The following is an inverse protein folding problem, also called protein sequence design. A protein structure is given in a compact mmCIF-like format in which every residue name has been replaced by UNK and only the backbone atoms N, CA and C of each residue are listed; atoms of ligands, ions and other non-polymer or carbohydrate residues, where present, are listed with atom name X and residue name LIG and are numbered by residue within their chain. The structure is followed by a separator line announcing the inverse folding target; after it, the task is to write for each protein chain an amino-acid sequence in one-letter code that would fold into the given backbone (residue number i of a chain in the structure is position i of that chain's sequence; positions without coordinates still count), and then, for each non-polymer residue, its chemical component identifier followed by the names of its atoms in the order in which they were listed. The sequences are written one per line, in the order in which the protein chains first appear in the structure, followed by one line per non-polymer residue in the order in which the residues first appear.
data_IF_170061682309
#
_entry.id   IF_170061682309
#
_cell.length_a   1.000
_cell.length_b   1.000
_cell.length_c   1.000
_cell.angle_alpha   90.00
_cell.angle_beta   90.00
_cell.angle_gamma   90.00
#
_symmetry.space_group_name_H-M   'P 1'
#
loop_
_entity.id
_entity.type
_entity.pdbx_description
1 polymer ?
#
# COMPACT_ATOMS: atom_id res chain seq x y z
N UNK A 1 -7.60 -10.72 -49.10
CA UNK A 1 -8.00 -11.53 -47.94
C UNK A 1 -6.94 -11.69 -46.37
N UNK A 2 -7.50 -10.89 -45.59
CA UNK A 2 -8.90 -10.92 -44.57
C UNK A 2 -8.95 -12.03 -44.14
N UNK A 3 -9.04 -12.08 -42.31
CA UNK A 3 -8.75 -10.68 -41.38
C UNK A 3 -8.86 -12.51 -39.58
N UNK A 4 -8.73 -11.68 -38.82
CA UNK A 4 -9.33 -11.79 -37.55
C UNK A 4 -9.43 -13.19 -36.65
N UNK A 5 -8.95 -13.08 -35.72
CA UNK A 5 -9.35 -13.26 -34.44
C UNK A 5 -8.26 -13.58 -33.19
N UNK A 6 -7.54 -12.40 -32.61
CA UNK A 6 -8.22 -11.59 -31.27
C UNK A 6 -9.06 -12.51 -30.42
N UNK A 7 -8.74 -13.34 -29.52
CA UNK A 7 -9.57 -13.05 -28.09
C UNK A 7 -8.66 -12.78 -26.84
N UNK A 8 -9.22 -11.90 -26.16
CA UNK A 8 -9.26 -11.74 -24.74
C UNK A 8 -8.06 -11.28 -23.77
N UNK A 9 -7.77 -9.96 -24.22
CA UNK A 9 -6.93 -9.21 -23.03
C UNK A 9 -8.03 -8.99 -21.76
N UNK A 10 -7.91 -9.72 -20.77
CA UNK A 10 -9.01 -9.25 -19.23
C UNK A 10 -8.72 -7.78 -19.18
N UNK A 11 -9.68 -6.57 -19.33
CA UNK A 11 -9.33 -5.39 -18.71
C UNK A 11 -9.70 -5.39 -17.30
N UNK A 12 -8.84 -5.32 -16.10
CA UNK A 12 -8.57 -5.35 -14.84
C UNK A 12 -9.09 -3.80 -14.72
N UNK A 13 -9.74 -3.23 -13.67
CA UNK A 13 -9.78 -1.73 -13.92
C UNK A 13 -10.07 -1.65 -12.13
N UNK A 14 -9.75 -0.65 -11.21
CA UNK A 14 -10.14 -0.50 -9.70
C UNK A 14 -9.96 0.77 -9.48
N UNK A 15 -11.04 1.58 -9.02
CA UNK A 15 -11.23 2.16 -7.57
C UNK A 15 -9.77 3.16 -7.61
N UNK A 16 -10.52 5.08 -7.80
CA UNK A 16 -9.63 5.82 -7.08
C UNK A 16 -10.68 6.63 -5.74
N UNK A 17 -9.83 6.72 -4.48
CA UNK A 17 -10.64 7.58 -3.49
C UNK A 17 -9.68 9.12 -3.50
N UNK A 18 -10.06 9.98 -4.72
CA UNK A 18 -9.75 11.32 -4.33
C UNK A 18 -9.68 12.18 -3.39
N UNK A 19 -8.79 11.68 -2.19
CA UNK A 19 -8.68 13.11 -1.13
C UNK A 19 -7.89 14.03 -1.61
N UNK A 20 -8.72 15.44 -1.39
CA UNK A 20 -7.96 16.28 -1.49
C UNK A 20 -7.07 17.01 -0.92
N UNK A 21 -5.73 17.08 -1.12
CA UNK A 21 -4.26 17.42 -0.46
C UNK A 21 -3.91 18.49 -1.12
N UNK A 22 -3.61 19.36 -0.43
CA UNK A 22 -2.94 20.84 -0.42
C UNK A 22 -1.46 20.05 -0.39
N UNK A 23 -0.75 20.16 -1.30
CA UNK A 23 0.89 19.72 -1.71
C UNK A 23 1.71 20.78 -0.38
N UNK A 24 2.50 19.78 0.87
CA UNK A 24 3.23 20.66 1.23
C UNK A 24 4.52 20.32 1.06
N UNK A 25 4.79 21.52 0.74
CA UNK A 25 6.77 21.90 -0.26
C UNK A 25 7.30 20.74 0.81
N UNK A 26 8.09 20.13 0.79
CA UNK A 26 9.56 19.49 1.08
C UNK A 26 10.67 19.64 0.48
N UNK A 27 11.18 20.37 1.50
CA UNK A 27 13.13 20.59 1.30
C UNK A 27 13.99 19.75 0.93
N UNK A 28 14.46 19.19 -0.45
CA UNK A 28 15.75 18.62 -0.46
C UNK A 28 16.21 17.40 0.54
N UNK A 29 16.15 16.49 -0.40
CA UNK A 29 17.07 15.02 0.28
C UNK A 29 18.68 15.37 -0.36
N UNK A 30 19.39 14.53 -0.19
CA UNK A 30 21.03 14.62 -0.83
C UNK A 30 21.22 14.78 -2.27
N UNK A 31 22.45 15.42 -2.37
CA UNK A 31 22.56 15.75 -3.97
C UNK A 31 22.95 14.53 -4.98
N UNK A 32 22.75 13.47 -4.58
CA UNK A 32 23.48 12.01 -5.44
C UNK A 32 22.66 11.02 -5.78
N UNK A 33 21.95 11.66 -6.65
CA UNK A 33 20.79 11.07 -7.39
C UNK A 33 19.99 11.98 -8.22
N UNK A 34 20.42 13.11 -8.82
CA UNK A 34 20.03 13.42 -9.59
C UNK A 34 19.23 13.03 -11.04
N UNK A 35 18.53 12.34 -11.02
CA UNK A 35 17.99 11.45 -12.54
C UNK A 35 18.40 12.57 -13.43
N UNK A 36 19.50 12.39 -14.46
CA UNK A 36 20.10 13.29 -15.27
C UNK A 36 18.89 13.92 -16.37
N UNK A 37 18.59 15.06 -16.34
CA UNK A 37 17.67 15.98 -17.78
C UNK A 37 16.91 15.11 -18.11
N UNK A 38 16.47 14.05 -17.50
CA UNK A 38 15.43 13.20 -18.54
C UNK A 38 13.77 13.30 -18.76
N UNK A 39 13.87 14.56 -18.25
CA UNK A 39 12.56 15.16 -18.67
C UNK A 39 13.06 16.34 -19.05
N UNK A 40 12.92 16.93 -20.41
CA UNK A 40 13.27 18.22 -21.46
C UNK A 40 11.87 18.80 -20.70
N UNK A 41 11.92 19.78 -20.31
CA UNK A 41 10.39 20.56 -20.11
C UNK A 41 9.35 20.27 -21.25
N UNK A 42 8.67 19.39 -20.79
CA UNK A 42 7.79 18.68 -21.60
C UNK A 42 6.84 19.96 -21.62
N UNK A 43 6.51 20.58 -22.39
CA UNK A 43 5.85 21.87 -22.39
C UNK A 43 4.49 21.69 -23.29
N UNK A 44 4.36 20.43 -23.46
CA UNK A 44 2.88 20.51 -23.42
C UNK A 44 2.47 18.50 -23.69
N UNK A 45 1.13 18.40 -23.67
CA UNK A 45 0.80 17.05 -24.12
C UNK A 45 1.17 16.47 -24.81
N UNK A 46 1.17 17.04 -25.75
CA UNK A 46 1.48 16.45 -27.13
C UNK A 46 3.22 15.61 -27.23
N UNK A 47 3.93 16.59 -26.34
CA UNK A 47 5.18 16.27 -25.65
C UNK A 47 5.25 15.34 -24.84
N UNK A 48 4.39 15.21 -24.23
CA UNK A 48 4.36 13.96 -22.79
C UNK A 48 4.57 12.81 -23.88
N UNK A 49 3.13 12.51 -24.59
CA UNK A 49 3.10 11.41 -24.79
C UNK A 49 4.12 10.87 -26.12
N UNK A 50 4.87 11.96 -26.83
CA UNK A 50 5.86 11.14 -27.75
C UNK A 50 7.20 11.20 -26.99
N UNK A 51 7.20 11.73 -25.29
CA UNK A 51 8.30 11.35 -24.38
C UNK A 51 8.12 10.03 -24.22
N UNK A 52 6.84 9.65 -23.81
CA UNK A 52 6.92 8.31 -23.40
C UNK A 52 6.78 6.86 -24.08
N UNK A 53 6.82 7.37 -25.75
CA UNK A 53 7.39 6.48 -26.53
C UNK A 53 8.75 6.11 -26.78
N UNK A 54 9.41 7.07 -26.21
CA UNK A 54 10.78 6.18 -26.06
C UNK A 54 11.29 5.82 -24.76
N UNK A 55 10.25 5.90 -23.76
CA UNK A 55 10.93 5.94 -22.26
C UNK A 55 9.61 5.20 -21.94
N UNK A 56 9.82 3.72 -22.37
CA UNK A 56 8.62 2.65 -21.76
C UNK A 56 8.86 2.06 -20.29
N UNK A 57 9.57 2.80 -19.67
CA UNK A 57 9.70 2.65 -17.86
C UNK A 57 9.22 3.92 -17.24
N UNK A 58 8.62 4.74 -17.59
CA UNK A 58 8.50 6.21 -17.45
C UNK A 58 7.15 5.76 -17.31
N UNK A 59 5.84 6.85 -16.33
CA UNK A 59 4.51 7.18 -16.55
C UNK A 59 4.85 8.85 -16.11
N UNK A 60 3.48 9.09 -16.39
CA UNK A 60 3.68 11.32 -16.19
C UNK A 60 2.18 11.25 -15.31
N UNK A 61 2.41 11.51 -14.56
CA UNK A 61 1.04 12.20 -13.68
C UNK A 61 0.77 13.66 -13.86
N UNK A 62 -0.32 14.20 -14.51
CA UNK A 62 -0.19 15.52 -14.34
C UNK A 62 -1.14 16.54 -13.52
N UNK A 63 -1.07 17.19 -13.25
CA UNK A 63 -1.69 18.16 -11.99
C UNK A 63 -2.12 19.56 -12.33
N UNK A 64 -3.26 20.07 -12.26
CA UNK A 64 -3.59 21.45 -12.40
C UNK A 64 -2.60 22.54 -11.85
N UNK A 65 -2.71 23.83 -11.98
CA UNK A 65 -2.57 24.90 -10.52
C UNK A 65 -2.73 24.60 -9.25
N UNK A 66 -4.18 24.02 -9.19
CA UNK A 66 -4.51 23.89 -7.80
C UNK A 66 -3.72 22.79 -6.92
N UNK A 67 -3.17 21.76 -7.53
CA UNK A 67 -2.72 20.61 -7.60
C UNK A 67 -3.62 19.35 -7.21
N UNK A 68 -5.08 19.22 -8.27
CA UNK A 68 -5.71 18.65 -9.05
C UNK A 68 -5.28 17.63 -9.81
N UNK A 69 -5.16 16.19 -10.04
CA UNK A 69 -5.09 15.31 -10.76
C UNK A 69 -5.75 15.57 -12.10
N UNK A 70 -5.48 15.96 -13.38
CA UNK A 70 -6.04 16.04 -14.40
C UNK A 70 -5.73 14.51 -15.01
N UNK A 71 -4.74 14.43 -15.22
CA UNK A 71 -4.48 13.20 -16.78
C UNK A 71 -3.38 12.44 -15.81
N UNK A 72 -3.52 11.05 -15.89
CA UNK A 72 -2.32 9.76 -16.09
C UNK A 72 -1.84 9.42 -17.60
N UNK A 73 -0.52 9.61 -17.98
CA UNK A 73 -0.10 8.93 -18.81
C UNK A 73 0.96 7.61 -18.93
N UNK A 74 0.77 6.86 -19.24
CA UNK A 74 1.14 5.26 -18.76
C UNK A 74 2.33 5.29 -20.05
N UNK A 75 3.25 4.59 -19.99
CA UNK A 75 4.18 3.97 -20.96
C UNK A 75 3.61 2.54 -21.59
N UNK A 76 2.05 1.82 -21.30
CA UNK A 76 1.91 0.85 -21.98
C UNK A 76 0.87 1.77 -23.13
N UNK A 77 0.56 3.11 -22.99
CA UNK A 77 -0.27 3.84 -23.53
C UNK A 77 -1.34 4.60 -23.63
N UNK A 78 -1.68 3.67 -22.09
CA UNK A 78 -2.92 4.05 -21.58
C UNK A 78 -3.48 5.60 -21.10
N UNK A 79 -4.23 6.54 -21.40
CA UNK A 79 -4.07 7.83 -20.95
C UNK A 79 -5.34 7.64 -20.16
N UNK A 80 -5.50 8.19 -18.93
CA UNK A 80 -6.42 8.18 -17.85
C UNK A 80 -6.44 9.71 -17.81
N UNK A 81 -8.20 10.18 -17.94
CA UNK A 81 -8.15 11.64 -17.63
C UNK A 81 -9.06 11.15 -16.31
N UNK A 82 -9.07 12.96 -15.85
CA UNK A 82 -10.08 12.89 -14.46
C UNK A 82 -10.97 14.37 -14.59
N UNK A 83 -11.93 13.99 -14.19
CA UNK A 83 -13.02 14.74 -14.21
C UNK A 83 -13.65 15.47 -12.46
N UNK A 84 -13.79 16.64 -12.56
CA UNK A 84 -14.34 16.90 -11.38
C UNK A 84 -15.74 17.97 -11.66
N UNK A 85 -16.57 18.50 -9.96
CA UNK A 85 -17.86 19.14 -9.86
C UNK A 85 -17.50 20.03 -9.82
N UNK A 86 -18.23 21.10 -9.63
CA UNK A 86 -18.00 22.61 -9.32
C UNK A 86 -17.64 22.66 -7.87
N UNK A 87 -17.57 21.62 -6.98
CA UNK A 87 -17.72 21.61 -5.54
C UNK A 87 -16.10 20.85 -5.68
N UNK A 88 -15.25 21.02 -6.63
CA UNK A 88 -14.28 20.10 -6.49
C UNK A 88 -13.89 18.82 -6.11
N UNK A 89 -14.61 17.99 -6.03
CA UNK A 89 -14.80 16.43 -6.08
C UNK A 89 -14.81 15.75 -7.38
N UNK A 90 -13.65 14.85 -7.40
CA UNK A 90 -13.29 14.24 -8.63
C UNK A 90 -14.99 12.83 -8.66
N UNK A 91 -15.45 13.38 -10.30
CA UNK A 91 -16.56 12.45 -9.74
C UNK A 91 -16.41 11.21 -11.19
N UNK A 92 -15.07 11.53 -12.12
CA UNK A 92 -15.09 10.76 -13.06
C UNK A 92 -13.83 10.55 -13.47
N UNK A 93 -13.75 9.55 -14.10
CA UNK A 93 -12.21 9.26 -14.59
C UNK A 93 -12.80 8.20 -16.21
N UNK A 94 -12.09 8.73 -16.69
CA UNK A 94 -11.96 7.95 -18.41
C UNK A 94 -10.96 7.77 -18.33
N UNK A 95 -10.44 6.05 -19.34
CA UNK A 95 -9.57 6.21 -20.08
C UNK A 95 -9.42 5.63 -21.58
N UNK A 96 -8.34 5.73 -22.10
CA UNK A 96 -8.10 5.78 -23.64
C UNK A 96 -8.63 4.34 -24.50
N UNK A 97 -8.54 3.32 -23.62
CA UNK A 97 -9.35 2.20 -23.57
C UNK A 97 -10.87 1.98 -23.66
N UNK A 98 -11.24 2.40 -23.41
CA UNK A 98 -12.69 2.73 -23.34
C UNK A 98 -13.53 2.63 -21.71
N UNK A 99 -12.59 2.29 -20.88
CA UNK A 99 -12.46 2.63 -19.40
C UNK A 99 -13.05 3.55 -18.71
N UNK A 100 -14.08 3.25 -17.72
CA UNK A 100 -14.55 4.65 -17.22
C UNK A 100 -14.92 4.31 -15.85
N UNK A 101 -14.70 5.11 -15.01
CA UNK A 101 -15.05 4.67 -13.32
C UNK A 101 -16.08 6.22 -13.04
N UNK A 102 -17.01 6.12 -12.66
CA UNK A 102 -17.88 7.13 -11.69
C UNK A 102 -17.74 6.95 -9.76
N UNK A 103 -17.69 8.22 -9.38
CA UNK A 103 -17.29 8.31 -8.24
C UNK A 103 -18.59 8.67 -7.22
N UNK A 104 -19.04 8.04 -6.64
CA UNK A 104 -20.19 8.82 -5.93
C UNK A 104 -19.66 9.11 -4.21
N UNK A 105 -20.21 10.51 -4.14
CA UNK A 105 -19.99 10.97 -2.56
C UNK A 105 -21.26 10.75 -1.88
N UNK A 106 -21.39 11.16 -0.15
CA UNK A 106 -22.14 11.45 0.38
C UNK A 106 -21.75 12.68 0.42
N UNK A 107 -23.04 13.95 1.39
CA UNK A 107 -23.04 15.38 1.37
C UNK A 107 -21.99 15.34 2.80
N UNK A 108 -21.33 14.44 3.22
CA UNK A 108 -20.29 14.75 3.94
C UNK A 108 -18.83 14.45 3.24
N UNK A 109 -19.16 14.48 1.85
CA UNK A 109 -18.01 14.54 0.93
C UNK A 109 -16.92 13.01 1.03
N UNK A 110 -17.81 12.27 2.01
CA UNK A 110 -17.01 10.80 1.68
C UNK A 110 -17.18 9.65 0.90
N UNK A 111 -16.61 9.37 0.41
CA UNK A 111 -16.65 8.34 -0.92
C UNK A 111 -17.74 7.52 -0.50
N UNK A 112 -18.37 7.19 -1.29
CA UNK A 112 -19.80 6.06 -1.24
C UNK A 112 -19.54 4.77 -2.14
N UNK A 113 -19.35 4.99 -3.44
CA UNK A 113 -19.62 3.72 -4.33
C UNK A 113 -18.69 4.35 -5.09
N UNK A 114 -17.97 3.23 -6.24
CA UNK A 114 -17.21 3.45 -7.32
C UNK A 114 -18.10 2.47 -8.07
N UNK A 115 -18.27 2.95 -9.52
CA UNK A 115 -19.21 2.02 -10.38
C UNK A 115 -18.15 2.54 -11.64
N UNK A 116 -17.67 0.88 -12.55
CA UNK A 116 -16.53 0.27 -13.25
C UNK A 116 -17.50 0.36 -14.67
N UNK A 117 -16.97 1.30 -15.56
CA UNK A 117 -17.66 0.81 -16.91
C UNK A 117 -16.42 0.32 -17.92
N UNK A 118 -17.06 -0.71 -18.71
CA UNK A 118 -16.18 -0.83 -20.08
C UNK A 118 -17.06 -1.26 -20.97
N UNK A 119 -16.91 -0.13 -22.36
CA UNK A 119 -17.76 0.36 -23.18
C UNK A 119 -19.27 0.60 -23.03
N UNK A 120 -19.05 1.67 -21.85
CA UNK A 120 -19.95 2.17 -21.11
C UNK A 120 -21.39 1.03 -20.55
N UNK A 121 -20.57 -0.20 -20.71
CA UNK A 121 -21.21 -1.20 -19.38
C UNK A 121 -21.02 -1.49 -18.40
N UNK A 122 -21.53 -1.34 -17.04
CA UNK A 122 -21.14 -1.60 -15.97
C UNK A 122 -20.81 -2.73 -15.51
N UNK A 123 -19.40 -2.93 -14.88
CA UNK A 123 -18.55 -4.25 -14.73
C UNK A 123 -18.77 -4.68 -13.67
N UNK A 124 -18.51 -3.57 -12.70
CA UNK A 124 -18.10 -3.80 -10.78
C UNK A 124 -18.98 -2.24 -10.45
N UNK A 125 -19.44 -2.72 -9.62
CA UNK A 125 -19.85 -1.67 -8.33
C UNK A 125 -19.32 -2.21 -6.90
N UNK A 126 -18.13 -1.05 -6.16
CA UNK A 126 -18.11 -1.18 -4.73
C UNK A 126 -18.85 -0.33 -4.22
N UNK A 127 -19.16 -0.79 -3.10
CA UNK A 127 -19.74 0.55 -2.16
C UNK A 127 -19.13 0.44 -0.81
N UNK A 128 -19.43 1.22 -0.29
CA UNK A 128 -17.90 1.81 0.96
C UNK A 128 -18.94 2.13 1.33
N UNK A 129 -20.07 2.48 1.84
CA UNK A 129 -20.85 2.60 2.92
C UNK A 129 -20.36 1.94 4.20
N UNK A 130 -19.99 2.90 5.32
CA UNK A 130 -19.65 3.12 6.10
C UNK A 130 -19.36 1.68 7.39
N UNK A 131 -18.17 1.32 7.98
CA UNK A 131 -17.85 0.24 9.15
C UNK A 131 -18.12 -0.61 8.63
N UNK A 132 -17.38 -1.42 8.76
CA UNK A 132 -17.94 -3.47 8.36
C UNK A 132 -18.53 -3.56 9.50
N UNK A 133 -19.73 -3.58 9.44
CA UNK A 133 -21.02 -3.78 10.56
C UNK A 133 -21.96 -4.43 9.03
N UNK A 134 -21.51 -5.91 8.62
CA UNK A 134 -23.02 -6.73 8.20
C UNK A 134 -23.52 -7.00 9.47
N UNK A 135 -24.26 -6.45 10.31
CA UNK A 135 -25.23 -6.55 11.51
C UNK A 135 -26.29 -7.48 10.50
N UNK A 136 -26.35 -8.82 10.32
CA UNK A 136 -27.14 -9.80 10.17
C UNK A 136 -26.93 -10.39 11.47
N UNK A 137 -27.51 -10.02 12.75
CA UNK A 137 -28.04 -10.61 13.92
C UNK A 137 -28.33 -12.23 13.82
N UNK A 138 -28.29 -13.20 14.45
CA UNK A 138 -28.67 -14.35 14.76
C UNK A 138 -28.01 -15.42 14.25
N UNK A 139 -27.54 -15.85 15.27
CA UNK A 139 -27.48 -16.80 16.12
C UNK A 139 -26.93 -16.38 17.38
N UNK A 140 -27.17 -17.31 18.49
CA UNK A 140 -26.43 -17.00 20.10
C UNK A 140 -25.61 -18.61 19.50
N UNK A 141 -24.29 -17.82 19.14
CA UNK A 141 -23.31 -18.61 19.78
C UNK A 141 -22.89 -19.02 21.34
N UNK A 142 -22.77 -20.59 21.70
CA UNK A 142 -22.41 -21.01 22.93
C UNK A 142 -21.23 -20.34 23.47
N UNK A 143 -21.07 -19.66 24.53
CA UNK A 143 -20.72 -18.86 25.50
C UNK A 143 -20.16 -20.13 26.25
N UNK A 144 -20.32 -21.50 26.27
CA UNK A 144 -19.75 -22.06 27.85
C UNK A 144 -19.00 -23.26 27.03
N UNK A 145 -17.83 -22.81 26.35
CA UNK A 145 -16.67 -23.65 26.74
C UNK A 145 -15.99 -23.37 27.70
N UNK A 146 -15.82 -23.90 28.64
CA UNK A 146 -15.24 -23.79 30.03
C UNK A 146 -13.61 -23.49 29.91
N UNK A 147 -13.09 -22.67 29.19
CA UNK A 147 -12.02 -22.05 28.76
C UNK A 147 -11.16 -21.34 30.24
N UNK A 148 -10.76 -22.42 30.58
CA UNK A 148 -9.17 -21.58 32.21
C UNK A 148 -9.32 -20.96 31.87
N UNK A 149 -8.60 -20.27 32.87
CA UNK A 149 -8.36 -18.46 32.66
C UNK A 149 -6.96 -18.65 32.45
N UNK A 150 -6.81 -18.06 31.06
CA UNK A 150 -5.40 -18.21 30.40
C UNK A 150 -4.22 -17.48 31.03
N UNK A 151 -3.70 -18.06 31.48
CA UNK A 151 -2.30 -17.33 32.05
C UNK A 151 -1.30 -16.96 31.77
N UNK A 152 -1.22 -15.25 31.68
CA UNK A 152 -0.41 -14.39 30.80
C UNK A 152 1.14 -14.54 31.50
N UNK A 153 1.16 -15.78 32.56
CA UNK A 153 2.75 -15.69 34.19
C UNK A 153 3.20 -17.21 32.85
N UNK A 154 2.90 -17.87 31.91
CA UNK A 154 3.17 -18.97 31.51
C UNK A 154 3.64 -18.79 29.93
N UNK A 155 4.77 -19.27 29.89
CA UNK A 155 5.18 -19.22 28.22
C UNK A 155 4.87 -20.09 27.14
N UNK A 156 3.85 -19.79 26.17
CA UNK A 156 3.21 -20.60 25.13
C UNK A 156 3.85 -19.71 23.72
N UNK A 157 3.98 -21.16 23.39
CA UNK A 157 4.05 -20.90 21.74
C UNK A 157 2.85 -21.14 21.01
N UNK A 158 2.71 -19.70 19.76
CA UNK A 158 1.88 -19.43 19.18
C UNK A 158 2.06 -19.89 17.57
N UNK A 159 1.26 -21.12 17.26
CA UNK A 159 1.41 -21.83 16.20
C UNK A 159 0.25 -21.38 15.27
N UNK A 160 0.55 -20.90 14.04
CA UNK A 160 -0.96 -20.35 13.44
C UNK A 160 -0.81 -21.70 11.80
N UNK A 161 -1.47 -22.13 11.62
CA UNK A 161 -1.38 -22.87 10.46
C UNK A 161 0.41 -23.54 9.91
N UNK A 162 1.43 -23.65 10.86
CA UNK A 162 3.13 -23.67 11.03
C UNK A 162 3.59 -22.53 10.70
N UNK A 163 3.58 -21.42 11.08
CA UNK A 163 3.97 -20.09 11.14
C UNK A 163 4.07 -19.91 13.12
N UNK A 164 4.93 -19.92 13.58
CA UNK A 164 5.83 -19.25 14.57
C UNK A 164 5.55 -17.85 14.57
N UNK A 165 4.01 -17.42 15.16
CA UNK A 165 3.82 -15.87 15.87
C UNK A 165 4.54 -15.24 16.77
N UNK A 166 5.36 -16.03 17.63
CA UNK A 166 6.15 -15.74 18.84
C UNK A 166 7.66 -14.78 17.85
N UNK A 167 7.91 -15.62 16.92
CA UNK A 167 9.53 -15.02 16.19
C UNK A 167 9.08 -14.77 14.83
N UNK A 168 9.04 -13.84 14.72
CA UNK A 168 8.04 -13.19 12.96
C UNK A 168 9.97 -13.39 11.99
N UNK A 169 10.80 -12.58 13.07
CA UNK A 169 11.65 -12.36 12.26
C UNK A 169 13.39 -11.91 13.51
N UNK A 170 14.27 -12.56 13.13
CA UNK A 170 15.44 -12.16 14.49
C UNK A 170 15.96 -10.37 14.42
N UNK A 171 16.28 -10.02 15.47
CA UNK A 171 16.71 -8.75 15.45
C UNK A 171 17.86 -8.62 14.38
N UNK A 172 18.65 -9.68 13.80
CA UNK A 172 20.31 -9.10 12.94
C UNK A 172 19.13 -9.07 11.78
N UNK A 173 18.47 -10.25 11.34
CA UNK A 173 17.32 -10.10 10.12
C UNK A 173 16.89 -8.86 9.98
N UNK A 174 16.18 -8.35 11.29
CA UNK A 174 15.44 -6.74 11.09
C UNK A 174 16.08 -5.97 10.55
N UNK A 175 17.46 -5.86 10.80
CA UNK A 175 18.33 -4.40 10.88
C UNK A 175 19.25 -4.62 10.15
N UNK A 176 18.74 -5.91 9.32
CA UNK A 176 20.35 -5.81 7.83
C UNK A 176 19.71 -5.12 6.37
N UNK A 177 20.06 -3.87 6.39
CA UNK A 177 19.98 -3.03 5.34
C UNK A 177 20.83 -3.45 4.04
N UNK A 178 21.82 -4.84 3.84
CA UNK A 178 22.32 -5.04 3.24
C UNK A 178 22.18 -5.91 2.10
N UNK A 179 20.58 -6.64 2.31
CA UNK A 179 19.81 -7.80 1.83
C UNK A 179 19.23 -7.49 0.63
N UNK A 180 18.66 -6.29 0.16
CA UNK A 180 18.65 -5.63 -1.52
C UNK A 180 19.10 -4.01 -1.51
N UNK A 181 19.83 -4.09 -2.88
CA UNK A 181 20.27 -2.81 -3.16
C UNK A 181 19.05 -1.93 -4.51
N UNK A 182 19.04 -1.03 -4.56
CA UNK A 182 17.90 -0.01 -4.89
C UNK A 182 17.77 -0.74 -6.89
N UNK A 183 19.04 -1.36 -7.26
CA UNK A 183 18.81 -2.37 -8.45
C UNK A 183 18.21 -3.77 -8.13
N UNK A 184 18.40 -4.21 -6.72
CA UNK A 184 17.87 -5.95 -6.65
C UNK A 184 16.50 -5.56 -6.62
N UNK A 185 15.75 -4.31 -5.62
CA UNK A 185 14.41 -3.92 -5.55
C UNK A 185 13.89 -3.52 -6.47
N UNK A 186 14.51 -2.74 -7.66
CA UNK A 186 13.64 -2.82 -9.39
C UNK A 186 13.48 -3.70 -10.11
N UNK A 187 14.67 -4.85 -9.55
CA UNK A 187 14.60 -5.88 -10.53
C UNK A 187 13.61 -7.10 -9.82
N UNK A 188 13.36 -7.09 -8.91
CA UNK A 188 12.40 -7.34 -8.00
C UNK A 188 10.84 -6.93 -8.43
N UNK A 189 10.68 -6.02 -8.61
CA UNK A 189 9.46 -4.97 -8.87
C UNK A 189 9.15 -5.30 -10.46
N UNK A 190 10.35 -5.40 -10.79
CA UNK A 190 9.97 -5.99 -12.49
C UNK A 190 9.73 -6.88 -12.64
N UNK A 191 10.25 -8.49 -11.85
CA UNK A 191 9.68 -9.65 -12.47
C UNK A 191 8.47 -9.90 -11.56
N UNK A 192 7.48 -9.05 -10.65
CA UNK A 192 6.21 -9.07 -9.93
C UNK A 192 5.24 -8.72 -11.09
N UNK A 193 5.65 -7.79 -12.46
CA UNK A 193 5.44 -6.77 -12.84
C UNK A 193 4.39 -5.81 -12.27
N UNK A 194 4.92 -5.45 -11.27
CA UNK A 194 4.32 -4.29 -10.27
C UNK A 194 3.99 -2.80 -10.89
N UNK A 195 2.77 -2.25 -10.29
CA UNK A 195 3.08 -0.84 -10.76
C UNK A 195 4.19 -0.13 -10.23
N UNK A 196 4.85 -0.39 -8.96
CA UNK A 196 6.13 0.34 -8.63
C UNK A 196 7.37 -0.04 -9.45
N UNK A 197 7.17 -0.55 -10.76
CA UNK A 197 8.52 -0.80 -11.42
C UNK A 197 8.48 0.14 -11.95
N UNK A 198 8.02 0.85 -12.83
CA UNK A 198 8.12 2.19 -13.45
C UNK A 198 7.99 3.41 -12.55
N UNK A 199 9.28 4.39 -13.03
CA UNK A 199 8.99 5.65 -12.27
C UNK A 199 8.17 6.44 -12.56
N UNK A 200 7.73 7.41 -11.88
CA UNK A 200 6.55 8.07 -12.24
C UNK A 200 6.75 9.15 -11.87
N UNK A 201 7.28 10.58 -12.95
CA UNK A 201 7.07 11.83 -13.07
C UNK A 201 6.04 12.66 -12.75
N UNK A 202 5.81 13.86 -11.69
CA UNK A 202 4.67 14.42 -11.33
C UNK A 202 4.70 15.95 -12.02
N UNK A 203 4.30 16.18 -13.32
CA UNK A 203 3.80 17.51 -13.75
C UNK A 203 2.93 18.14 -13.07
N UNK A 204 3.14 19.65 -13.24
CA UNK A 204 2.14 20.50 -13.12
C UNK A 204 1.69 21.50 -14.11
N UNK A 205 0.47 22.06 -14.72
CA UNK A 205 0.37 22.78 -14.81
C UNK A 205 0.78 24.22 -14.56
N UNK A 206 1.20 25.23 -15.02
CA UNK A 206 1.42 26.73 -14.73
C UNK A 206 -0.07 27.57 -15.32
N UNK A 207 -0.16 28.74 -14.88
CA UNK A 207 -1.54 29.23 -15.06
C UNK A 207 -1.39 29.94 -16.68
N UNK A 208 -0.58 29.61 -17.38
CA UNK A 208 -0.48 29.65 -18.68
C UNK A 208 -1.11 28.26 -19.51
N UNK A 209 -1.66 27.28 -19.08
CA UNK A 209 -2.24 25.60 -19.19
C UNK A 209 -0.52 24.59 -19.55
N UNK A 210 0.90 25.15 -19.38
CA UNK A 210 1.71 24.39 -19.77
C UNK A 210 2.41 23.67 -18.89
N UNK A 211 2.34 22.70 -18.47
CA UNK A 211 3.29 21.23 -18.20
C UNK A 211 4.59 21.70 -17.66
N UNK A 212 4.75 21.50 -16.48
CA UNK A 212 6.57 22.07 -16.01
C UNK A 212 6.56 21.02 -15.19
N UNK A 213 7.95 20.25 -14.69
CA UNK A 213 8.01 19.34 -13.57
C UNK A 213 8.86 20.62 -12.47
N UNK A 214 8.53 19.70 -11.43
CA UNK A 214 9.29 20.37 -9.96
C UNK A 214 10.33 19.46 -9.83
N UNK A 215 10.63 18.45 -10.40
CA UNK A 215 11.53 17.42 -9.48
C UNK A 215 10.49 16.50 -8.69
N UNK A 216 9.01 16.43 -8.36
CA UNK A 216 8.34 15.01 -7.95
C UNK A 216 8.80 14.20 -8.30
N UNK A 217 8.65 12.57 -8.17
CA UNK A 217 8.76 11.46 -8.73
C UNK A 217 8.20 10.48 -7.78
N UNK A 218 7.48 9.92 -8.27
CA UNK A 218 7.22 8.48 -7.45
C UNK A 218 8.71 7.22 -8.14
N UNK A 219 9.79 6.82 -7.21
CA UNK A 219 10.62 6.04 -7.69
C UNK A 219 10.39 4.78 -5.87
N UNK A 220 9.61 3.81 -6.53
CA UNK A 220 9.61 3.30 -5.23
C UNK A 220 10.90 2.45 -5.17
N UNK A 221 11.98 1.62 -6.03
CA UNK A 221 13.21 1.04 -5.93
C UNK A 221 14.29 1.99 -4.71
N UNK A 222 14.01 3.07 -5.55
CA UNK A 222 14.86 3.63 -4.77
C UNK A 222 14.80 4.32 -3.69
N UNK A 223 13.42 5.02 -3.02
CA UNK A 223 12.59 5.23 -2.47
C UNK A 223 12.81 4.51 -1.01
N UNK A 224 12.85 2.68 -1.44
CA UNK A 224 12.69 1.65 -0.48
C UNK A 224 14.69 1.30 0.36
N UNK A 225 15.06 1.85 -1.26
CA UNK A 225 16.99 1.44 -0.54
C UNK A 225 16.92 2.43 -0.06
N UNK A 226 16.95 3.97 -0.16
CA UNK A 226 17.42 5.00 0.86
C UNK A 226 16.80 4.81 1.97
N UNK A 227 15.37 4.36 2.35
CA UNK A 227 14.60 4.28 3.65
C UNK A 227 15.30 3.24 4.11
N UNK A 228 15.61 2.16 3.64
CA UNK A 228 16.09 1.19 4.32
C UNK A 228 17.49 1.51 5.26
N UNK A 229 18.23 2.24 4.38
CA UNK A 229 19.30 2.72 4.70
C UNK A 229 19.57 3.82 5.85
N UNK A 230 18.66 4.87 5.70
CA UNK A 230 18.75 6.12 6.95
C UNK A 230 17.96 5.70 7.87
N UNK A 231 17.03 3.97 7.86
CA UNK A 231 16.64 4.14 9.02
C UNK A 231 16.68 2.89 9.61
N UNK A 232 18.06 1.76 9.29
CA UNK A 232 18.40 0.81 9.36
C UNK A 232 17.35 -0.01 9.64
N UNK A 233 16.63 -0.49 8.56
CA UNK A 233 15.66 -1.48 8.53
C UNK A 233 15.38 -2.73 7.21
N UNK A 234 15.56 -3.30 7.01
CA UNK A 234 16.12 -4.80 6.07
C UNK A 234 14.67 -4.40 5.05
N UNK A 235 15.48 -4.29 3.88
CA UNK A 235 14.39 -4.19 2.20
C UNK A 235 13.66 -4.13 2.57
N UNK A 236 13.70 -5.79 2.46
CA UNK A 236 12.67 -6.81 2.58
C UNK A 236 11.33 -6.82 3.93
N UNK A 237 11.50 -6.12 4.59
CA UNK A 237 10.62 -5.85 5.51
C UNK A 237 9.81 -4.78 5.28
N UNK A 238 10.47 -3.55 4.97
CA UNK A 238 9.91 -2.29 3.76
C UNK A 238 8.60 -3.34 3.04
N UNK A 239 9.37 -3.89 2.02
CA UNK A 239 8.49 -4.60 0.85
C UNK A 239 7.47 -5.31 1.43
N UNK A 240 7.57 -6.11 2.37
CA UNK A 240 6.66 -6.81 2.83
C UNK A 240 5.62 -6.42 3.72
N UNK A 241 5.86 -5.37 4.25
CA UNK A 241 4.90 -4.19 5.10
C UNK A 241 4.43 -3.66 4.15
N UNK A 242 5.05 -3.00 3.00
CA UNK A 242 4.33 -2.32 2.12
C UNK A 242 3.04 -2.87 1.29
N UNK A 243 3.34 -4.22 0.78
CA UNK A 243 2.29 -5.38 0.86
C UNK A 243 1.20 -5.57 1.47
N UNK A 244 1.12 -5.71 2.59
CA UNK A 244 0.50 -6.36 3.85
C UNK A 244 -0.22 -4.77 3.91
N UNK A 245 -0.07 -3.71 3.41
CA UNK A 245 -0.78 -2.20 4.21
C UNK A 245 -1.59 -1.97 2.78
N UNK A 246 -1.17 -2.09 1.33
CA UNK A 246 -1.36 -1.67 0.38
C UNK A 246 -1.51 -2.60 -0.75
N UNK A 247 -1.37 -3.70 -0.41
CA UNK A 247 -1.04 -5.02 -1.99
C UNK A 247 -0.44 -4.26 -3.22
N UNK A 248 0.50 -3.02 -2.92
CA UNK A 248 1.07 -2.46 -4.22
C UNK A 248 2.14 -2.75 -5.16
N UNK A 249 2.56 -3.83 -4.00
CA UNK A 249 4.01 -4.29 -4.75
C UNK A 249 3.23 -5.55 -5.68
N UNK A 250 2.30 -6.39 -5.31
CA UNK A 250 1.62 -7.31 -6.50
C UNK A 250 0.56 -6.66 -7.48
N UNK A 251 0.07 -4.88 -7.19
CA UNK A 251 -0.47 -4.45 -7.99
C UNK A 251 -0.19 -4.50 -9.80
N UNK A 252 -0.72 -4.63 -10.29
CA UNK A 252 -0.39 -4.79 -11.96
C UNK A 252 -0.22 -3.00 -12.57
N UNK A 253 0.57 -2.42 -13.39
CA UNK A 253 0.36 -1.16 -13.86
C UNK A 253 -1.74 -1.22 -14.38
N UNK A 254 -2.15 -0.20 -13.94
CA UNK A 254 -3.41 0.26 -14.82
C UNK A 254 -4.44 -0.34 -13.46
N UNK A 255 -3.75 -1.32 -12.52
CA UNK A 255 -5.16 -2.33 -11.78
C UNK A 255 -5.06 -0.92 -10.56
N UNK A 256 -4.25 -0.19 -10.80
CA UNK A 256 -4.41 0.76 -9.56
C UNK A 256 -3.91 1.99 -9.62
N UNK A 257 -5.58 3.37 -9.43
CA UNK A 257 -4.68 4.58 -9.89
C UNK A 257 -3.38 4.90 -9.20
N UNK A 258 -2.59 5.99 -9.52
CA UNK A 258 -1.48 6.62 -8.67
C UNK A 258 -2.57 7.70 -7.53
N UNK A 259 -3.76 8.30 -7.75
CA UNK A 259 -4.61 8.98 -7.14
C UNK A 259 -5.15 8.15 -5.76
N UNK A 260 -5.24 6.58 -5.72
CA UNK A 260 -5.81 6.18 -4.79
C UNK A 260 -5.25 6.21 -3.57
N UNK A 261 -6.23 6.28 -2.53
CA UNK A 261 -5.73 6.22 -1.21
C UNK A 261 -4.40 5.16 -0.99
N UNK A 262 -4.39 3.95 -1.23
CA UNK A 262 -3.48 2.79 -1.93
C UNK A 262 -2.05 3.28 -1.72
N UNK A 263 -1.59 4.68 -2.44
CA UNK A 263 -0.35 5.78 -2.39
C UNK A 263 -0.47 6.61 -1.91
N UNK A 264 -1.92 7.25 -0.79
CA UNK A 264 -1.03 7.97 -0.49
C UNK A 264 -0.88 8.17 0.71
N UNK A 265 -1.57 6.61 1.46
CA UNK A 265 -1.01 6.15 2.78
C UNK A 265 -0.93 4.45 2.70
N UNK A 266 0.16 4.28 1.62
CA UNK A 266 0.58 3.11 1.16
C UNK A 266 1.17 1.85 2.32
N UNK A 267 1.65 2.79 3.93
CA UNK A 267 2.11 1.87 4.86
C UNK A 267 1.04 2.42 5.85
N UNK A 268 0.40 2.97 5.46
CA UNK A 268 -0.57 3.31 6.76
C UNK A 268 -0.09 4.73 7.60
N UNK A 269 0.99 5.40 7.30
CA UNK A 269 1.58 6.12 8.28
C UNK A 269 0.81 7.16 7.98
N UNK A 270 0.60 7.78 8.97
CA UNK A 270 -0.63 8.88 9.51
C UNK A 270 -2.11 8.79 8.93
N UNK A 271 -2.62 7.61 8.37
CA UNK A 271 -3.82 6.67 8.94
C UNK A 271 -4.59 6.75 9.86
N UNK A 272 -5.25 6.71 10.31
CA UNK A 272 -5.72 6.37 11.55
C UNK A 272 -6.90 6.43 11.88
N UNK A 273 -8.02 5.51 12.67
CA UNK A 273 -9.36 5.44 13.06
C UNK A 273 -10.22 6.97 12.90
N UNK A 274 -9.28 8.05 13.48
CA UNK A 274 -10.13 9.27 13.99
C UNK A 274 -10.22 9.98 12.33
N UNK A 275 -9.41 9.40 11.11
CA UNK A 275 -9.09 9.96 9.87
C UNK A 275 -7.54 10.11 9.23
N UNK A 276 -7.17 10.51 8.52
CA UNK A 276 -6.01 10.70 7.66
C UNK A 276 -5.44 12.23 7.71
N UNK A 277 -3.92 12.07 8.17
CA UNK A 277 -3.44 13.34 8.48
C UNK A 277 -2.83 13.26 7.23
N UNK A 278 -3.18 14.95 6.41
CA UNK A 278 -2.87 14.72 5.07
C UNK A 278 -2.04 15.47 4.80
N UNK A 279 -0.70 15.51 5.38
CA UNK A 279 0.47 16.52 5.81
C UNK A 279 1.38 14.98 5.70
N UNK A 280 1.10 13.64 6.22
CA UNK A 280 1.70 12.48 6.01
C UNK A 280 1.90 11.56 4.58
N UNK A 281 0.56 12.09 4.01
CA UNK A 281 0.28 11.72 2.67
C UNK A 281 1.08 11.27 1.63
N UNK A 282 1.48 10.49 0.49
CA UNK A 282 2.32 10.42 -0.67
C UNK A 282 3.20 9.41 -0.44
N UNK A 283 3.07 8.73 -1.98
CA UNK A 283 4.63 7.66 -1.35
C UNK A 283 5.57 7.14 -1.36
N UNK A 284 6.30 8.44 -1.53
CA UNK A 284 7.54 8.43 -0.58
C UNK A 284 7.81 8.98 0.49
N UNK A 285 7.06 10.09 1.40
CA UNK A 285 6.29 9.87 2.62
C UNK A 285 5.96 8.98 3.46
N UNK A 286 5.09 7.92 2.20
CA UNK A 286 4.99 6.57 3.00
C UNK A 286 5.64 5.74 2.96
N UNK A 287 6.72 5.55 2.41
CA UNK A 287 8.04 4.55 2.33
C UNK A 287 8.88 5.10 3.27
N UNK A 288 9.21 6.37 3.58
CA UNK A 288 10.03 6.54 4.90
C UNK A 288 9.26 7.03 5.77
N UNK A 289 8.06 7.21 6.27
CA UNK A 289 7.33 7.10 7.70
C UNK A 289 7.38 6.10 7.66
N UNK A 290 6.69 4.91 7.38
CA UNK A 290 6.58 3.55 7.54
C UNK A 290 8.41 3.03 7.82
N UNK A 291 8.69 3.05 7.30
CA UNK A 291 10.11 2.37 7.48
C UNK A 291 10.58 2.98 9.06
N UNK A 292 10.74 4.35 9.52
CA UNK A 292 10.88 5.23 10.54
C UNK A 292 10.06 4.39 11.46
N UNK A 293 8.82 4.28 10.92
CA UNK A 293 8.24 4.19 12.45
C UNK A 293 8.09 2.68 12.66
N UNK A 294 8.84 1.80 11.88
CA UNK A 294 9.20 0.47 11.73
C UNK A 294 10.26 0.13 12.99
N UNK A 295 11.39 1.51 12.65
CA UNK A 295 12.43 1.31 13.06
C UNK A 295 12.23 2.08 14.94
N UNK A 296 11.68 2.90 15.14
CA UNK A 296 11.20 3.84 16.01
C UNK A 296 10.73 2.70 17.33
N UNK A 297 9.93 2.13 16.63
CA UNK A 297 8.66 1.10 17.56
C UNK A 297 9.80 -0.28 18.21
N UNK A 298 11.24 -0.40 17.07
CA UNK A 298 12.04 -1.50 17.62
C UNK A 298 12.69 -0.58 18.39
N UNK A 299 13.44 0.36 18.29
CA UNK A 299 14.36 0.90 19.09
C UNK A 299 13.59 1.01 20.42
N UNK A 300 12.36 1.68 20.93
CA UNK A 300 11.30 1.76 21.81
C UNK A 300 11.05 0.47 22.35
N UNK A 301 11.45 -0.81 21.66
CA UNK A 301 10.99 -2.46 22.63
C UNK A 301 12.38 -2.35 23.81
N UNK A 302 11.66 -2.90 24.74
CA UNK A 302 12.68 -3.27 25.95
C UNK A 302 13.87 -4.23 25.41
N UNK A 303 14.20 -3.60 26.17
CA UNK A 303 16.34 -4.35 25.97
C UNK A 303 16.50 -5.78 25.96
N UNK A 304 15.63 -5.63 27.29
CA UNK A 304 15.82 -7.33 27.09
C UNK A 304 14.55 -8.18 28.30
N UNK A 305 14.59 -9.29 29.03
CA UNK A 305 13.48 -10.16 29.79
C UNK A 305 12.77 -10.40 28.44
N UNK A 306 13.16 -10.71 27.17
CA UNK A 306 12.08 -12.08 26.27
C UNK A 306 12.38 -13.18 26.53
N UNK A 307 11.69 -14.02 26.68
CA UNK A 307 10.02 -13.95 25.58
C UNK A 307 9.27 -13.24 26.83
N UNK A 308 8.32 -12.29 26.01
CA UNK A 308 7.87 -11.10 26.82
C UNK A 308 6.21 -11.67 26.18
N UNK A 309 4.88 -11.36 26.98
CA UNK A 309 3.67 -11.17 26.81
C UNK A 309 3.25 -9.88 25.62
N UNK A 310 3.10 -9.79 24.59
CA UNK A 310 2.27 -8.58 24.20
C UNK A 310 0.94 -8.83 24.37
N UNK A 311 0.15 -8.11 25.12
CA UNK A 311 -1.66 -8.08 25.24
C UNK A 311 -2.54 -7.13 24.19
N UNK A 312 -3.18 -6.87 24.15
CA UNK A 312 -4.64 -6.37 23.96
C UNK A 312 -4.19 -6.48 22.46
N UNK A 313 -3.61 -7.58 21.30
CA UNK A 313 -4.16 -8.26 20.23
C UNK A 313 -5.37 -8.40 19.87
N UNK A 314 -5.50 -8.57 18.28
CA UNK A 314 -6.53 -9.39 18.12
C UNK A 314 -8.08 -8.51 18.77
N UNK A 315 -8.06 -6.90 18.73
CA UNK A 315 -8.87 -6.15 19.30
C UNK A 315 -9.34 -6.17 20.55
N UNK A 316 -8.23 -7.13 21.67
CA UNK A 316 -8.46 -7.35 22.85
C UNK A 316 -9.13 -8.28 22.90
N UNK A 317 -10.07 -9.30 22.09
CA UNK A 317 -10.63 -10.42 22.06
C UNK A 317 -9.94 -11.86 21.94
N UNK A 318 -10.59 -12.68 22.17
CA UNK A 318 -10.53 -14.45 22.12
C UNK A 318 -11.29 -14.32 21.63
N UNK A 319 -11.09 -14.91 19.96
CA UNK A 319 -12.16 -15.44 19.03
C UNK A 319 -11.26 -16.95 18.44
N UNK A 320 -12.39 -17.85 18.62
CA UNK A 320 -12.71 -19.24 18.85
C UNK A 320 -12.90 -19.71 17.23
N UNK A 321 -12.48 -20.65 16.44
CA UNK A 321 -13.02 -20.58 15.16
C UNK A 321 -11.67 -21.98 14.51
N UNK A 322 -12.96 -23.26 14.17
CA UNK A 322 -12.47 -24.42 13.68
C UNK A 322 -11.72 -24.82 15.05
N UNK A 323 -12.55 -24.89 15.87
CA UNK A 323 -11.77 -25.27 17.06
C UNK A 323 -10.13 -24.69 17.86
N UNK A 324 -10.06 -23.99 17.09
CA UNK A 324 -8.30 -23.25 17.29
C UNK A 324 -9.17 -21.73 18.04
N UNK A 325 -8.41 -21.64 19.28
CA UNK A 325 -8.40 -19.88 19.67
C UNK A 325 -7.50 -18.84 19.64
N UNK A 326 -7.72 -18.18 18.67
CA UNK A 326 -7.04 -16.90 18.46
C UNK A 326 -7.10 -15.39 19.70
N UNK A 327 -5.86 -15.79 20.68
CA UNK A 327 -5.93 -15.32 21.94
C UNK A 327 -5.59 -13.61 21.50
N UNK A 328 -6.02 -13.08 22.82
CA UNK A 328 -5.82 -11.18 22.55
C UNK A 328 -4.39 -11.04 23.12
N UNK A 329 -3.47 -11.99 23.10
CA UNK A 329 -2.06 -12.04 23.95
C UNK A 329 -1.41 -13.05 22.82
N UNK A 330 0.01 -12.55 22.56
CA UNK A 330 1.26 -13.60 22.09
C UNK A 330 2.55 -12.94 22.65
N UNK A 331 3.35 -14.12 23.60
CA UNK A 331 4.47 -14.17 23.61
C UNK A 331 5.46 -13.56 22.66
N UNK A 332 6.30 -12.71 22.76
CA UNK A 332 7.06 -12.35 21.60
C UNK A 332 8.60 -12.74 22.40
N UNK A 333 9.60 -12.77 21.33
CA UNK A 333 10.91 -13.55 21.53
C UNK A 333 11.78 -12.34 21.27
N UNK A 334 11.81 -10.97 20.75
CA UNK A 334 12.55 -10.43 20.41
C UNK A 334 11.86 -8.66 20.00
N UNK A 335 13.03 -8.26 19.85
CA UNK A 335 12.38 -6.54 19.78
C UNK A 335 11.95 -6.52 18.57
N UNK A 336 12.60 -7.08 17.34
CA UNK A 336 11.43 -6.92 16.14
C UNK A 336 10.16 -7.68 16.23
N UNK A 337 10.10 -8.38 16.59
CA UNK A 337 8.90 -8.96 16.59
C UNK A 337 7.95 -7.97 17.46
N UNK A 338 8.72 -7.91 18.34
CA UNK A 338 7.85 -6.75 19.22
C UNK A 338 7.18 -5.39 18.44
N UNK A 339 8.63 -5.02 17.95
CA UNK A 339 8.00 -3.52 16.57
C UNK A 339 6.70 -3.97 15.83
N UNK A 340 6.70 -5.30 15.49
CA UNK A 340 5.79 -5.69 14.26
C UNK A 340 4.32 -5.86 14.94
N UNK A 341 4.36 -6.34 16.18
CA UNK A 341 2.94 -6.42 17.07
C UNK A 341 2.45 -4.78 17.18
N UNK A 342 3.80 -3.96 17.68
CA UNK A 342 3.15 -2.39 17.80
C UNK A 342 2.59 -1.70 16.64
N UNK A 343 3.24 -2.45 15.67
CA UNK A 343 2.49 -2.05 14.08
C UNK A 343 1.42 -1.90 13.95
N UNK A 344 1.47 -3.69 13.92
CA UNK A 344 0.07 -4.27 14.03
C UNK A 344 -0.02 -4.83 15.00
N UNK A 345 -1.19 -4.63 15.96
CA UNK A 345 -1.13 -5.61 16.99
C UNK A 345 -2.09 -6.73 16.69
N UNK A 346 -1.93 -7.56 15.53
CA UNK A 346 -2.88 -8.49 15.34
C UNK A 346 -1.71 -9.85 14.82
N UNK A 347 -2.26 -11.32 15.17
CA UNK A 347 -1.62 -12.40 14.61
C UNK A 347 -2.56 -12.65 13.25
N UNK A 348 -3.70 -12.63 13.26
CA UNK A 348 -4.39 -12.55 12.53
C UNK A 348 -5.45 -11.22 12.16
N UNK A 349 -6.25 -11.07 11.23
CA UNK A 349 -7.31 -10.41 11.05
C UNK A 349 -8.79 -11.50 11.55
N UNK A 350 -9.28 -11.30 12.57
CA UNK A 350 -9.98 -12.33 13.16
C UNK A 350 -11.85 -11.77 12.35
N UNK A 351 -11.52 -10.56 11.56
CA UNK A 351 -12.64 -10.88 10.93
C UNK A 351 -13.17 -11.57 10.03
N UNK A 352 -11.79 -12.24 9.24
CA UNK A 352 -11.97 -12.70 8.06
C UNK A 352 -12.26 -14.45 8.61
N UNK A 353 -11.85 -14.60 9.57
CA UNK A 353 -12.51 -15.65 9.96
C UNK A 353 -13.38 -16.54 8.78
N UNK A 354 -13.65 -17.97 8.75
CA UNK A 354 -12.57 -19.10 9.20
C UNK A 354 -11.73 -19.05 8.25
N UNK A 355 -11.39 -17.98 7.22
CA UNK A 355 -10.12 -17.32 6.55
C UNK A 355 -9.00 -17.62 7.49
N UNK A 356 -8.17 -17.79 7.54
CA UNK A 356 -6.77 -17.51 8.37
C UNK A 356 -5.98 -16.44 7.02
N UNK A 357 -5.66 -15.08 7.68
CA UNK A 357 -5.47 -13.99 6.52
C UNK A 357 -5.17 -13.08 7.39
N UNK A 358 -4.61 -11.51 6.58
CA UNK A 358 -4.34 -10.42 7.83
C UNK A 358 -3.13 -10.55 8.68
N UNK A 359 -3.32 -9.29 9.43
CA UNK A 359 -2.45 -9.58 10.52
C UNK A 359 -0.72 -9.53 10.63
N UNK A 360 0.03 -9.84 11.18
CA UNK A 360 1.39 -10.95 11.13
C UNK A 360 1.57 -11.89 10.66
N UNK A 361 0.79 -12.43 10.33
CA UNK A 361 0.63 -14.05 9.79
C UNK A 361 0.36 -13.75 8.31
N UNK A 362 -0.25 -12.40 7.61
CA UNK A 362 -0.24 -11.91 6.18
C UNK A 362 1.22 -11.52 5.79
N UNK A 363 2.27 -11.08 6.90
CA UNK A 363 3.57 -10.25 6.94
C UNK A 363 4.51 -11.16 6.65
N UNK A 364 4.60 -12.18 7.41
CA UNK A 364 5.49 -13.46 7.34
C UNK A 364 5.11 -14.61 6.17
N UNK A 365 3.57 -15.06 5.96
CA UNK A 365 3.57 -15.54 4.38
C UNK A 365 3.91 -14.62 3.19
N UNK A 366 3.54 -13.30 3.11
CA UNK A 366 4.21 -12.18 1.72
C UNK A 366 6.03 -12.99 1.39
N UNK A 367 6.39 -12.44 3.05
CA UNK A 367 7.85 -13.44 3.07
C UNK A 367 8.41 -14.78 2.86
N UNK A 368 7.25 -15.46 3.04
CA UNK A 368 7.66 -16.70 2.60
C UNK A 368 7.56 -17.20 1.20
N UNK A 369 6.81 -16.75 0.52
CA UNK A 369 6.36 -16.55 -0.56
C UNK A 369 6.79 -15.99 -1.62
N UNK A 370 7.86 -14.80 -1.10
CA UNK A 370 8.83 -14.08 -2.00
C UNK A 370 9.98 -14.18 -2.28
N UNK A 371 10.68 -14.80 -0.67
CA UNK A 371 12.20 -15.07 -0.48
C UNK A 371 12.42 -16.67 0.07
N UNK A 372 11.18 -17.15 -0.03
CA UNK A 372 11.44 -18.91 0.34
C UNK A 372 11.90 -18.84 1.93
N UNK A 373 12.57 -20.15 1.88
CA UNK A 373 13.36 -20.72 3.24
C UNK A 373 14.15 -19.56 4.11
N UNK A 374 14.98 -18.47 2.92
CA UNK A 374 15.80 -17.72 3.57
C UNK A 374 15.17 -16.49 3.79
N UNK A 375 14.24 -16.36 4.67
CA UNK A 375 12.87 -15.23 4.45
C UNK A 375 13.61 -13.76 4.98
N UNK A 376 14.59 -13.82 5.36
CA UNK A 376 15.13 -12.31 5.54
C UNK A 376 16.86 -12.52 5.51
N UNK A 377 17.66 -13.05 4.77
CA UNK A 377 18.68 -13.02 4.47
C UNK A 377 19.03 -12.37 3.11
#
# INVERSE_FOLDING_TARGET
MSSITNFFRKSVFLTVSAVLIMVPQISSASPENRISHEGNELTSVSEIRQYLKSNNHVNILLYDESGKIINEFHSDGNEIQYHYNSDGDMIESTDSFNGKQVYERDESKKLRSIKTYNNNKLTVEKKLDGIGVDSEFVTPFDTNSLISPLSTTVYEDTIINGVDMNQLISDAQFINTSTMSSTSIQAFLTSKNSILKDTVLIYYLDSSGKPYFKGDTINAASSIASSAQTYGVNPKVILATLQKESSLVSATPGSVSYSSRRFYYAMGYGATDGGDDYTKGGFNQQISGGASTLKNRYNQAPASGYPKVFTNINFGNNVTSNGVTYKNYVWVKNKATYSLYVYTPHTIDTSLLPTIGGGNYLFVNIAKGWWGTTLWN
#
